data_IF_423440696907
#
_entry.id   IF_423440696907
#
_cell.length_a   1.000
_cell.length_b   1.000
_cell.length_c   1.000
_cell.angle_alpha   90.00
_cell.angle_beta   90.00
_cell.angle_gamma   90.00
#
_symmetry.space_group_name_H-M   'P 1'
#
loop_
_entity.id
_entity.type
_entity.pdbx_description
1 polymer ?
#
# COMPACT_ATOMS: atom_id res chain seq x y z
N UNK A 1 -21.51 -14.99 13.58
CA UNK A 1 -20.21 -14.97 13.70
C UNK A 1 -19.41 -14.64 12.30
N UNK A 2 -20.43 -15.47 11.07
CA UNK A 2 -19.95 -14.79 9.86
C UNK A 2 -20.50 -13.03 8.91
N UNK A 3 -21.50 -13.26 9.65
CA UNK A 3 -22.32 -12.00 9.06
C UNK A 3 -21.47 -10.86 9.97
N UNK A 4 -21.36 -10.50 11.18
CA UNK A 4 -20.42 -9.92 12.14
C UNK A 4 -19.18 -9.55 10.93
N UNK A 5 -18.70 -10.39 11.01
CA UNK A 5 -17.13 -10.56 9.78
C UNK A 5 -17.13 -9.66 8.74
N UNK A 6 -18.68 -10.37 7.93
CA UNK A 6 -18.85 -9.39 6.67
C UNK A 6 -18.87 -8.21 6.79
N UNK A 7 -20.13 -7.37 8.02
CA UNK A 7 -20.26 -5.96 8.21
C UNK A 7 -18.47 -5.22 8.85
N UNK A 8 -18.04 -6.10 9.58
CA UNK A 8 -16.74 -5.35 9.88
C UNK A 8 -15.42 -5.38 8.60
N UNK A 9 -15.50 -6.19 7.79
CA UNK A 9 -14.97 -6.33 6.47
C UNK A 9 -15.44 -5.14 5.49
N UNK A 10 -16.50 -4.59 5.27
CA UNK A 10 -17.31 -3.84 4.62
C UNK A 10 -17.06 -2.08 5.31
N UNK A 11 -17.25 -1.97 6.88
CA UNK A 11 -16.96 -0.77 7.86
C UNK A 11 -15.14 -0.70 7.19
N UNK A 12 -14.64 -1.49 7.16
CA UNK A 12 -12.72 -1.72 7.51
C UNK A 12 -12.48 -1.07 5.48
N UNK A 13 -13.43 -1.59 4.68
CA UNK A 13 -13.00 -0.93 3.39
C UNK A 13 -13.53 0.65 3.45
N UNK A 14 -14.96 0.62 3.73
CA UNK A 14 -15.70 2.03 3.96
C UNK A 14 -14.41 3.17 4.82
N UNK A 15 -13.87 2.99 5.72
CA UNK A 15 -12.73 3.53 6.48
C UNK A 15 -11.30 3.22 5.77
N UNK A 16 -11.03 2.75 4.57
CA UNK A 16 -10.06 2.51 4.07
C UNK A 16 -9.08 1.85 4.59
N UNK A 17 -9.39 1.54 5.86
CA UNK A 17 -7.96 0.33 6.59
C UNK A 17 -7.76 -0.63 6.23
N UNK A 18 -7.40 -0.98 5.06
CA UNK A 18 -7.18 -2.01 4.09
C UNK A 18 -6.21 -2.76 4.78
N UNK A 19 -5.29 -2.67 5.76
CA UNK A 19 -4.43 -3.91 6.04
C UNK A 19 -5.78 -4.72 7.01
N UNK A 20 -6.49 -3.79 7.98
CA UNK A 20 -7.65 -4.84 8.80
C UNK A 20 -8.79 -5.21 7.66
N UNK A 21 -9.16 -4.66 6.32
CA UNK A 21 -9.98 -5.39 5.22
C UNK A 21 -9.42 -6.84 4.95
N UNK A 22 -7.97 -6.78 4.90
CA UNK A 22 -7.02 -7.63 4.04
C UNK A 22 -7.29 -8.92 5.29
N UNK A 23 -7.01 -8.53 6.37
CA UNK A 23 -7.13 -9.47 7.29
C UNK A 23 -8.02 -9.95 7.91
N UNK A 24 -9.80 -9.22 7.86
CA UNK A 24 -10.85 -10.03 8.30
C UNK A 24 -10.85 -10.74 6.96
N UNK A 25 -11.01 -10.30 6.03
CA UNK A 25 -10.89 -11.21 4.19
C UNK A 25 -10.33 -12.79 4.58
N UNK A 26 -8.96 -12.23 4.66
CA UNK A 26 -8.12 -13.83 4.93
C UNK A 26 -8.94 -14.76 6.49
N UNK A 27 -9.05 -13.95 7.23
CA UNK A 27 -9.77 -15.05 8.33
C UNK A 27 -11.09 -15.76 8.06
N UNK A 28 -12.04 -14.59 6.89
CA UNK A 28 -13.38 -15.08 6.61
C UNK A 28 -12.69 -16.62 5.60
N UNK A 29 -11.89 -16.74 4.95
CA UNK A 29 -11.49 -17.63 4.57
C UNK A 29 -11.62 -17.38 2.66
N UNK A 30 -11.47 -16.06 2.05
CA UNK A 30 -11.76 -15.65 0.85
C UNK A 30 -11.00 -15.93 0.38
N UNK A 31 -10.77 -16.18 -0.86
CA UNK A 31 -10.10 -16.62 -1.81
C UNK A 31 -8.85 -15.57 -2.19
N UNK A 32 -7.58 -15.79 -3.04
CA UNK A 32 -6.54 -14.84 -2.92
C UNK A 32 -6.77 -13.85 -3.95
N UNK A 33 -7.88 -14.32 -5.08
CA UNK A 33 -8.00 -13.41 -5.48
C UNK A 33 -9.24 -12.17 -5.22
N UNK A 34 -9.33 -12.31 -3.82
CA UNK A 34 -10.21 -11.01 -3.34
C UNK A 34 -9.70 -10.70 -2.34
N UNK A 35 -8.80 -11.09 -1.86
CA UNK A 35 -7.90 -10.65 -0.47
C UNK A 35 -6.69 -9.52 -1.36
N UNK A 36 -6.21 -10.25 -2.59
CA UNK A 36 -4.96 -9.55 -2.73
C UNK A 36 -5.07 -8.14 -3.42
N UNK A 37 -6.73 -7.39 -4.12
CA UNK A 37 -6.72 -6.22 -3.96
C UNK A 37 -6.30 -5.35 -2.57
N UNK A 38 -6.73 -5.80 -1.45
CA UNK A 38 -7.46 -4.78 -0.27
C UNK A 38 -5.66 -5.03 -0.31
N UNK A 39 -4.72 -6.40 -0.22
CA UNK A 39 -3.52 -5.58 0.08
C UNK A 39 -2.60 -5.11 -0.71
N UNK A 40 -3.00 -5.03 -1.87
CA UNK A 40 -2.20 -3.93 -3.09
C UNK A 40 -2.48 -2.23 -2.18
N UNK A 41 -3.90 -2.15 -2.24
CA UNK A 41 -4.02 -1.31 -1.73
C UNK A 41 -3.59 -0.48 -0.35
N UNK A 42 -3.92 -1.52 0.63
CA UNK A 42 -2.47 -1.05 1.65
C UNK A 42 -1.25 -0.91 1.85
N UNK A 43 -0.48 -1.54 0.62
CA UNK A 43 1.16 -1.30 -0.06
C UNK A 43 0.73 0.33 -0.52
N UNK A 44 0.32 0.74 -1.06
CA UNK A 44 -0.36 1.88 -2.13
C UNK A 44 -0.45 3.15 -0.69
N UNK A 45 -1.28 2.59 0.20
CA UNK A 45 -1.58 3.61 1.66
C UNK A 45 -0.19 3.84 1.74
N UNK A 46 0.52 2.99 2.05
CA UNK A 46 1.87 2.56 3.05
C UNK A 46 2.75 3.56 2.34
N UNK A 47 2.91 3.72 0.62
CA UNK A 47 3.77 4.57 0.19
C UNK A 47 3.38 5.39 -0.18
N UNK A 48 1.80 6.36 -0.44
CA UNK A 48 1.72 7.46 -1.10
C UNK A 48 1.24 8.07 0.36
N UNK A 49 0.28 7.94 0.90
CA UNK A 49 0.01 8.84 2.02
C UNK A 49 0.77 9.20 3.28
N UNK A 50 1.22 7.79 3.72
CA UNK A 50 2.26 7.61 4.72
C UNK A 50 3.39 7.88 5.10
N UNK A 51 3.72 7.94 3.66
CA UNK A 51 5.41 7.65 3.63
C UNK A 51 6.09 6.60 4.49
N UNK A 52 5.61 5.83 4.89
CA UNK A 52 6.52 4.47 6.25
C UNK A 52 7.14 3.39 5.22
N UNK A 53 8.71 3.90 5.07
CA UNK A 53 9.12 2.81 4.23
C UNK A 53 9.19 1.28 5.06
N UNK A 54 9.07 1.47 6.27
CA UNK A 54 9.03 -0.22 7.10
C UNK A 54 7.81 -0.20 6.80
N UNK A 55 7.15 0.41 7.20
CA UNK A 55 5.46 -0.62 6.83
C UNK A 55 5.46 -1.00 5.55
N UNK A 56 5.63 0.01 4.89
CA UNK A 56 5.32 -0.97 3.58
C UNK A 56 6.41 -1.92 3.12
N UNK A 57 7.53 -2.49 3.19
CA UNK A 57 8.35 -3.17 3.44
C UNK A 57 7.77 -4.54 3.61
N UNK A 58 7.49 -4.17 5.51
CA UNK A 58 6.71 -5.14 6.08
C UNK A 58 5.45 -5.77 5.57
N UNK A 59 4.57 -5.17 4.82
CA UNK A 59 3.66 -5.60 4.13
C UNK A 59 3.78 -6.26 2.79
N UNK A 60 5.05 -5.21 2.25
CA UNK A 60 5.07 -6.19 0.59
C UNK A 60 5.60 -7.52 1.24
N UNK A 61 6.54 -8.10 2.43
CA UNK A 61 7.29 -9.14 2.69
C UNK A 61 5.89 -10.20 3.01
N UNK A 62 5.04 -9.52 3.83
CA UNK A 62 3.74 -10.42 4.70
C UNK A 62 2.73 -10.85 3.70
N UNK A 63 2.97 -10.42 2.65
CA UNK A 63 1.59 -10.45 1.46
C UNK A 63 2.35 -11.46 0.39
N UNK A 64 3.91 -11.49 0.34
CA UNK A 64 4.59 -12.23 -0.42
C UNK A 64 4.36 -11.81 -1.47
N UNK A 65 4.54 -10.25 -2.07
CA UNK A 65 4.31 -9.36 -3.74
C UNK A 65 5.85 -9.66 -3.99
N UNK A 66 5.45 -10.74 -5.39
CA UNK A 66 6.75 -10.77 -5.85
C UNK A 66 7.48 -9.90 -6.49
N UNK A 67 8.54 -9.84 -6.79
CA UNK A 67 9.52 -8.61 -7.20
C UNK A 67 8.67 -7.78 -8.80
N UNK A 68 8.23 -9.12 -9.60
CA UNK A 68 7.70 -8.35 -10.82
C UNK A 68 5.89 -7.55 -10.41
N UNK A 69 5.39 -8.35 -9.47
CA UNK A 69 4.27 -7.56 -9.10
C UNK A 69 4.53 -5.95 -8.28
N UNK A 70 5.62 -6.31 -7.62
CA UNK A 70 5.89 -4.47 -7.02
C UNK A 70 6.45 -3.84 -8.03
N UNK A 71 6.97 -4.20 -9.21
CA UNK A 71 7.85 -3.56 -10.14
C UNK A 71 6.50 -2.81 -11.30
N UNK A 72 4.86 -3.65 -10.91
CA UNK A 72 3.88 -2.89 -12.18
C UNK A 72 3.38 -2.12 -10.78
N UNK A 73 3.10 -2.55 -9.30
CA UNK A 73 2.74 -1.24 -8.23
C UNK A 73 3.18 -0.36 -8.53
N UNK A 74 4.57 -0.26 -8.52
CA UNK A 74 5.53 1.09 -8.55
C UNK A 74 5.48 1.75 -9.82
N UNK A 75 5.27 1.02 -10.80
CA UNK A 75 4.77 1.78 -12.24
C UNK A 75 3.54 2.41 -12.24
N UNK A 76 2.58 1.96 -11.97
CA UNK A 76 1.14 1.99 -11.46
C UNK A 76 1.01 3.37 -10.76
N UNK A 77 2.17 3.63 -9.34
CA UNK A 77 2.01 4.40 -8.81
C UNK A 77 2.84 6.38 -9.35
N UNK A 78 4.04 5.79 -9.93
CA UNK A 78 4.39 6.30 -11.09
C UNK A 78 3.49 7.30 -12.13
N UNK A 79 2.40 6.48 -13.09
CA UNK A 79 1.54 6.85 -13.61
C UNK A 79 0.41 7.43 -12.81
N UNK A 80 -0.18 7.30 -11.53
CA UNK A 80 -1.11 7.80 -10.84
C UNK A 80 -0.44 9.34 -10.84
N UNK A 81 0.67 9.37 -10.31
CA UNK A 81 1.40 11.08 -9.73
C UNK A 81 1.03 11.60 -10.58
N UNK A 82 1.72 11.48 -12.39
CA UNK A 82 1.77 12.20 -13.27
C UNK A 82 0.30 12.70 -13.49
N UNK A 83 -0.71 11.45 -13.79
CA UNK A 83 -2.24 12.20 -14.26
C UNK A 83 -2.71 12.98 -13.11
N UNK A 84 -2.57 12.98 -11.99
CA UNK A 84 -3.19 14.19 -10.58
C UNK A 84 -2.32 14.80 -10.47
N UNK A 85 -0.95 15.05 -11.34
CA UNK A 85 -0.12 16.15 -11.27
C UNK A 85 0.41 16.27 -9.40
N UNK A 86 0.46 15.25 -9.59
CA UNK A 86 1.59 15.40 -7.66
C UNK A 86 3.08 15.05 -7.61
N UNK A 87 3.62 14.85 -9.07
CA UNK A 87 4.77 14.98 -9.28
C UNK A 87 5.59 15.69 -8.11
N UNK A 88 5.26 16.88 -8.13
CA UNK A 88 6.00 17.71 -7.52
C UNK A 88 5.54 17.93 -5.88
N UNK A 89 4.79 17.26 -5.30
CA UNK A 89 3.89 17.21 -3.84
C UNK A 89 5.38 16.86 -3.47
N UNK A 90 6.02 17.48 -2.15
CA UNK A 90 7.06 17.11 -1.91
C UNK A 90 6.38 17.36 -0.05
N UNK A 91 7.35 15.99 0.32
CA UNK A 91 6.74 15.70 2.06
C UNK A 91 8.19 15.59 2.95
N UNK A 92 8.75 16.16 3.79
CA UNK A 92 10.08 16.23 4.47
C UNK A 92 9.83 14.62 5.08
N UNK A 93 11.42 14.16 5.32
CA UNK A 93 11.59 12.66 5.06
C UNK A 93 12.75 13.21 6.50
N UNK A 94 12.75 12.37 7.36
CA UNK A 94 13.79 12.54 8.87
C UNK A 94 14.72 11.80 8.82
N UNK A 95 14.89 10.65 7.90
CA UNK A 95 15.95 10.27 7.69
C UNK A 95 16.61 10.59 6.57
N UNK A 96 16.59 11.46 5.46
CA UNK A 96 17.40 12.14 5.21
C UNK A 96 17.63 14.19 5.16
N UNK A 97 16.31 14.19 6.49
CA UNK A 97 16.69 15.56 6.71
C UNK A 97 16.20 16.66 5.66
N UNK A 98 15.55 15.93 3.91
CA UNK A 98 15.18 16.72 3.08
C UNK A 98 13.99 16.32 2.52
N UNK A 99 13.32 17.47 1.69
CA UNK A 99 11.82 17.27 0.98
C UNK A 99 11.75 16.69 0.00
N UNK A 100 11.39 15.39 0.03
CA UNK A 100 11.34 14.18 -1.10
C UNK A 100 10.00 14.09 -1.59
N UNK A 101 10.30 14.43 -3.43
CA UNK A 101 8.97 14.18 -3.87
C UNK A 101 8.71 12.21 -4.05
N UNK A 102 7.20 11.79 -4.11
CA UNK A 102 7.06 10.70 -3.84
C UNK A 102 7.85 9.53 -4.79
N UNK A 103 8.50 10.07 -5.73
CA UNK A 103 9.47 9.22 -6.62
C UNK A 103 10.72 9.22 -6.09
N UNK A 104 11.12 10.19 -5.88
CA UNK A 104 12.60 10.34 -4.79
C UNK A 104 12.65 9.37 -3.51
N UNK A 105 11.23 9.03 -2.71
CA UNK A 105 11.15 8.60 -1.55
C UNK A 105 11.06 6.99 -2.11
N UNK A 106 10.18 6.62 -3.06
CA UNK A 106 10.04 5.22 -3.76
C UNK A 106 11.56 4.86 -4.14
N UNK A 107 12.54 5.52 -4.96
CA UNK A 107 13.63 5.26 -5.33
C UNK A 107 14.78 4.74 -3.76
N UNK A 108 14.50 5.47 -2.80
CA UNK A 108 15.76 5.61 -1.96
C UNK A 108 14.94 4.29 -1.23
N UNK A 109 13.77 4.21 -0.44
CA UNK A 109 13.25 3.03 0.31
C UNK A 109 12.87 1.64 -0.38
N UNK A 110 12.07 1.71 -1.57
CA UNK A 110 11.50 0.54 -2.21
C UNK A 110 12.70 -0.01 -3.30
N UNK A 111 12.73 0.91 -4.59
CA UNK A 111 13.17 -0.05 -5.34
C UNK A 111 14.87 -0.20 -5.04
N UNK A 112 15.12 0.12 -4.24
CA UNK A 112 17.23 -0.61 -3.85
C UNK A 112 16.93 -1.75 -2.76
N UNK A 113 15.37 -2.35 -2.68
CA UNK A 113 15.81 -3.52 -2.18
C UNK A 113 15.07 -4.96 -2.75
#
# INVERSE_FOLDING_TARGET
MEEKNVRELEEAIEKKNYVRAAKIAEDLGKPREEIKPLQILAIKQFIIEYRNPQGAMDLIKTYQIKQEELRQLLQEIHQELKEKGYSDKRQFDIQTMDYLTLERWIDQYIEKH
#
